data_IF_167722458172
#
_entry.id   IF_167722458172
#
_cell.length_a   1.000
_cell.length_b   1.000
_cell.length_c   1.000
_cell.angle_alpha   90.00
_cell.angle_beta   90.00
_cell.angle_gamma   90.00
#
_symmetry.space_group_name_H-M   'P 1'
#
loop_
_entity.id
_entity.type
_entity.pdbx_description
1 polymer ?
#
# COMPACT_ATOMS: atom_id res chain seq x y z
N UNK A 1 23.72 7.86 34.01
CA UNK A 1 23.93 7.20 33.09
C UNK A 1 22.51 6.21 32.44
N UNK A 2 21.73 6.80 31.64
CA UNK A 2 20.67 5.53 30.91
C UNK A 2 20.36 5.96 29.71
N UNK A 3 21.55 5.88 28.81
CA UNK A 3 20.38 5.81 27.41
C UNK A 3 19.88 5.15 27.14
N UNK A 4 18.22 5.63 26.87
CA UNK A 4 17.25 4.59 26.71
C UNK A 4 17.69 4.52 25.30
N UNK A 5 18.21 3.25 24.76
CA UNK A 5 18.20 2.96 23.05
C UNK A 5 16.55 2.78 22.67
N UNK A 6 16.61 4.04 21.38
CA UNK A 6 15.09 3.98 20.68
C UNK A 6 15.09 3.39 19.79
N UNK A 7 14.46 2.32 20.18
CA UNK A 7 14.29 0.96 18.54
C UNK A 7 14.08 1.84 17.55
N UNK A 8 15.28 1.35 17.07
CA UNK A 8 15.19 2.13 15.55
C UNK A 8 13.86 1.49 14.39
N UNK A 9 13.21 1.75 14.17
CA UNK A 9 11.62 1.29 13.51
C UNK A 9 12.26 0.86 12.23
N UNK A 10 11.93 -0.46 12.24
CA UNK A 10 12.27 -0.91 11.26
C UNK A 10 11.61 -0.95 9.88
N UNK A 11 12.36 -0.24 9.18
CA UNK A 11 11.48 -0.57 7.66
C UNK A 11 11.99 -1.60 6.66
N UNK A 12 10.63 -1.67 6.21
CA UNK A 12 10.29 -3.28 5.03
C UNK A 12 9.75 -2.71 3.95
N UNK A 13 9.62 -3.44 2.96
CA UNK A 13 8.92 -3.14 1.62
C UNK A 13 7.93 -4.45 1.77
N UNK A 14 6.72 -3.99 1.34
CA UNK A 14 5.67 -4.74 0.59
C UNK A 14 5.58 -4.33 -0.33
N UNK A 15 4.91 -5.71 -1.43
CA UNK A 15 4.92 -5.40 -3.37
C UNK A 15 4.00 -5.55 -3.46
N UNK A 16 3.01 -4.46 -4.11
CA UNK A 16 1.45 -5.92 -4.57
C UNK A 16 1.42 -6.06 -5.92
N UNK A 17 1.20 -6.81 -7.00
CA UNK A 17 0.87 -7.14 -8.55
C UNK A 17 -0.20 -7.36 -8.33
N UNK A 18 -1.45 -5.89 -9.07
CA UNK A 18 -2.58 -6.00 -9.07
C UNK A 18 -2.72 -6.47 -10.95
N UNK A 19 -3.38 -7.61 -11.00
CA UNK A 19 -3.67 -8.03 -12.39
C UNK A 19 -5.21 -7.47 -13.23
N UNK A 20 -5.70 -7.19 -14.18
CA UNK A 20 -6.28 -7.41 -14.87
C UNK A 20 -6.52 -8.33 -16.20
N UNK A 21 -7.44 -9.76 -15.56
CA UNK A 21 -7.45 -10.78 -16.39
C UNK A 21 -8.31 -10.05 -17.77
N UNK A 22 -9.11 -9.25 -17.99
CA UNK A 22 -9.59 -9.14 -19.22
C UNK A 22 -8.52 -8.26 -20.22
N UNK A 23 -7.64 -7.40 -19.62
CA UNK A 23 -7.04 -6.62 -20.46
C UNK A 23 -5.16 -7.02 -20.68
N UNK A 24 -5.55 -8.15 -19.64
CA UNK A 24 -3.61 -8.99 -19.39
C UNK A 24 -2.69 -7.26 -19.08
N UNK A 25 -3.55 -6.84 -18.03
CA UNK A 25 -2.74 -5.25 -18.06
C UNK A 25 -2.34 -5.71 -16.44
N UNK A 26 -1.28 -5.04 -15.74
CA UNK A 26 -0.57 -5.11 -14.68
C UNK A 26 -0.07 -3.96 -14.06
N UNK A 27 -0.16 -3.70 -12.80
CA UNK A 27 0.50 -2.74 -11.88
C UNK A 27 0.81 -3.00 -11.09
N UNK A 28 2.36 -3.18 -10.53
CA UNK A 28 3.65 -3.10 -9.07
C UNK A 28 3.44 -2.39 -8.54
N UNK A 29 3.04 -2.55 -7.21
CA UNK A 29 3.34 -1.25 -6.64
C UNK A 29 4.46 -1.73 -4.97
N UNK A 30 5.10 -0.86 -4.74
CA UNK A 30 6.17 -1.28 -3.53
C UNK A 30 6.06 -0.03 -2.75
N UNK A 31 5.65 -0.79 -1.34
CA UNK A 31 4.94 0.56 -0.51
C UNK A 31 6.22 0.42 0.86
N UNK A 32 6.72 1.49 1.11
CA UNK A 32 7.71 1.12 2.46
C UNK A 32 6.71 0.88 3.54
N UNK A 33 6.99 -0.26 4.42
CA UNK A 33 6.15 0.35 5.86
C UNK A 33 7.31 0.35 7.69
N UNK A 34 6.58 0.71 8.04
CA UNK A 34 7.79 1.22 9.43
C UNK A 34 6.74 0.44 10.49
N UNK A 35 7.38 -0.64 10.78
CA UNK A 35 6.52 -1.23 11.94
C UNK A 35 6.73 -0.63 13.59
N UNK A 36 6.59 0.39 13.42
CA UNK A 36 6.46 0.77 15.04
C UNK A 36 5.03 1.06 15.46
N UNK A 37 4.82 0.76 16.79
CA UNK A 37 3.38 0.82 17.54
C UNK A 37 3.17 1.63 17.93
N UNK A 38 4.16 3.03 17.62
CA UNK A 38 3.16 4.70 17.66
C UNK A 38 3.23 5.17 16.36
N UNK A 39 3.32 4.75 15.40
CA UNK A 39 3.67 5.71 13.59
C UNK A 39 2.34 4.85 12.65
N UNK A 40 1.97 3.32 12.93
CA UNK A 40 1.11 2.91 12.60
C UNK A 40 1.11 2.94 10.90
N UNK A 41 2.29 2.94 10.73
CA UNK A 41 2.49 3.04 9.23
C UNK A 41 2.88 1.64 8.23
N UNK A 42 1.71 0.62 8.07
CA UNK A 42 1.73 -0.40 7.84
C UNK A 42 0.33 -0.94 6.79
N UNK A 43 0.53 -1.31 5.65
CA UNK A 43 -0.41 -1.99 4.61
C UNK A 43 -1.64 -2.80 5.42
N UNK A 44 -2.65 -2.04 5.47
CA UNK A 44 -3.79 -3.15 5.81
C UNK A 44 -4.30 -3.69 4.67
N UNK A 45 -4.69 -5.04 5.42
CA UNK A 45 -5.31 -6.25 4.33
C UNK A 45 -6.49 -5.46 3.36
N UNK A 46 -6.93 -4.92 3.78
CA UNK A 46 -8.43 -3.82 2.74
C UNK A 46 -8.02 -3.23 1.86
N UNK A 47 -6.63 -2.48 1.93
CA UNK A 47 -6.31 -1.65 1.27
C UNK A 47 -5.93 -2.40 -0.01
N UNK A 48 -5.01 -3.46 0.24
CA UNK A 48 -5.05 -4.39 -1.04
C UNK A 48 -5.91 -4.72 -1.79
N UNK A 49 -7.10 -5.10 -0.70
CA UNK A 49 -8.53 -5.49 -1.79
C UNK A 49 -9.16 -4.64 -2.07
N UNK A 50 -8.85 -3.01 -1.96
CA UNK A 50 -9.70 -1.97 -2.70
C UNK A 50 -8.64 -1.67 -3.99
N UNK A 51 -7.18 -1.52 -3.78
CA UNK A 51 -6.56 -1.44 -4.62
C UNK A 51 -6.73 -2.05 -5.96
N UNK A 52 -6.99 -3.65 -5.63
CA UNK A 52 -7.56 -4.68 -6.72
C UNK A 52 -8.74 -4.29 -7.47
N UNK A 53 -9.73 -3.46 -6.24
CA UNK A 53 -11.27 -3.22 -7.27
C UNK A 53 -10.70 -2.18 -7.92
N UNK A 54 -10.38 -1.03 -7.14
CA UNK A 54 -10.47 0.08 -8.09
C UNK A 54 -9.01 -0.09 -9.64
N UNK A 55 -7.86 -0.82 -9.21
CA UNK A 55 -6.99 -1.38 -10.94
C UNK A 55 -8.30 -2.12 -12.01
N UNK A 56 -9.63 -3.18 -11.46
CA UNK A 56 -10.12 -4.05 -12.44
C UNK A 56 -11.42 -2.80 -12.49
N UNK A 57 -11.61 -2.19 -12.46
CA UNK A 57 -12.69 -0.72 -12.68
C UNK A 57 -12.05 0.82 -13.21
N UNK A 58 -10.79 0.80 -13.05
CA UNK A 58 -9.78 2.20 -13.28
C UNK A 58 -10.68 3.38 -14.51
N UNK A 59 -11.03 2.46 -15.65
CA UNK A 59 -11.59 2.98 -16.77
C UNK A 59 -12.68 3.97 -15.99
N UNK A 60 -13.60 3.67 -14.96
CA UNK A 60 -14.57 4.44 -14.61
C UNK A 60 -14.39 5.81 -13.55
N UNK A 61 -13.03 5.60 -13.14
CA UNK A 61 -12.46 6.51 -12.50
C UNK A 61 -11.86 7.95 -13.35
N UNK A 62 -11.30 7.68 -14.58
CA UNK A 62 -10.95 8.36 -15.42
C UNK A 62 -11.94 9.72 -15.92
N UNK A 63 -10.77 10.51 -15.35
CA UNK A 63 -11.63 12.11 -15.16
C UNK A 63 -12.40 12.52 -14.30
N UNK A 64 -12.21 11.31 -12.74
CA UNK A 64 -13.22 12.34 -11.68
C UNK A 64 -12.46 12.61 -10.96
N UNK A 65 -12.74 13.50 -9.78
CA UNK A 65 -11.78 13.99 -8.93
C UNK A 65 -12.15 12.79 -7.78
N UNK A 66 -11.00 12.38 -7.56
CA UNK A 66 -10.77 11.51 -6.26
C UNK A 66 -10.18 11.77 -4.61
N UNK A 67 -10.52 11.81 -3.82
CA UNK A 67 -10.34 12.03 -2.42
C UNK A 67 -9.88 10.81 -2.06
N UNK A 68 -8.96 10.77 -1.08
CA UNK A 68 -8.45 9.58 -0.25
C UNK A 68 -9.17 9.82 1.11
#
# INVERSE_FOLDING_TARGET
MEQKEGGSAKVTSKVFTFEDKNTKESLTVSIPEVLDPQYGMYVWPCAVVMAQYLWTHRDDLTGRTVLE
#
